data_IF_967986866374
#
_entry.id   IF_967986866374
#
_cell.length_a   1.000
_cell.length_b   1.000
_cell.length_c   1.000
_cell.angle_alpha   90.00
_cell.angle_beta   90.00
_cell.angle_gamma   90.00
#
_symmetry.space_group_name_H-M   'P 1'
#
loop_
_entity.id
_entity.type
_entity.pdbx_description
1 polymer ?
#
# COMPACT_ATOMS: atom_id res chain seq x y z
N UNK A 1 -20.41 5.12 7.64
CA UNK A 1 -20.56 4.66 6.68
C UNK A 1 -19.96 4.23 5.45
N UNK A 2 -19.08 3.12 5.41
CA UNK A 2 -18.27 3.32 4.17
C UNK A 2 -18.40 2.01 3.17
N UNK A 3 -19.12 2.53 2.45
CA UNK A 3 -19.25 1.55 1.07
C UNK A 3 -18.19 0.74 0.17
N UNK A 4 -17.95 -0.18 0.26
CA UNK A 4 -16.86 -0.96 -0.99
C UNK A 4 -17.80 -1.65 -1.78
N UNK A 5 -18.49 -0.99 -3.10
CA UNK A 5 -18.85 -0.93 -3.64
C UNK A 5 -19.12 -1.06 -5.21
N UNK A 6 -18.50 -1.92 -6.16
CA UNK A 6 -18.00 -1.88 -8.17
C UNK A 6 -17.70 -0.34 -8.18
N UNK A 7 -16.39 -0.72 -8.38
CA UNK A 7 -15.30 0.37 -9.27
C UNK A 7 -14.98 0.17 -10.63
N UNK A 8 -15.62 0.79 -11.49
CA UNK A 8 -15.43 0.81 -12.97
C UNK A 8 -13.96 1.26 -13.47
N UNK A 9 -12.97 1.10 -13.53
CA UNK A 9 -11.90 1.45 -14.13
C UNK A 9 -11.77 1.34 -15.69
N UNK A 10 -12.15 2.19 -16.76
CA UNK A 10 -11.85 2.00 -18.26
C UNK A 10 -10.47 2.26 -18.30
N UNK A 11 -10.32 1.59 -19.29
CA UNK A 11 -8.71 1.30 -19.69
C UNK A 11 -9.35 1.24 -21.35
N UNK A 12 -8.77 2.35 -21.99
CA UNK A 12 -8.57 2.67 -23.13
C UNK A 12 -7.35 2.42 -24.14
N UNK A 13 -7.78 1.25 -24.72
CA UNK A 13 -6.10 0.53 -25.58
C UNK A 13 -6.99 0.38 -27.09
N UNK A 14 -5.68 1.29 -27.61
CA UNK A 14 -6.26 1.46 -29.25
C UNK A 14 -7.29 2.09 -29.07
N UNK A 15 -8.11 1.91 -30.02
CA UNK A 15 -9.24 2.51 -30.57
C UNK A 15 -10.70 2.17 -29.61
N UNK A 16 -10.56 0.91 -28.53
CA UNK A 16 -11.47 0.37 -27.61
C UNK A 16 -11.80 1.08 -26.43
N UNK A 17 -12.87 1.24 -25.71
CA UNK A 17 -12.32 1.09 -24.41
C UNK A 17 -12.60 -0.03 -23.60
N UNK A 18 -12.02 -0.45 -22.61
CA UNK A 18 -12.44 -1.87 -22.25
C UNK A 18 -12.60 -1.21 -20.58
N UNK A 19 -13.36 -1.88 -20.13
CA UNK A 19 -14.12 -1.99 -18.72
C UNK A 19 -13.77 -3.12 -18.10
N UNK A 20 -12.47 -3.24 -17.08
CA UNK A 20 -12.17 -3.78 -16.45
C UNK A 20 -13.29 -3.91 -14.56
N UNK A 21 -13.75 -4.34 -14.69
CA UNK A 21 -14.56 -4.04 -13.27
C UNK A 21 -13.74 -4.72 -12.32
N UNK A 22 -12.96 -3.49 -11.24
CA UNK A 22 -11.75 -4.25 -10.49
C UNK A 22 -12.66 -3.92 -9.09
N UNK A 23 -12.48 -5.48 -9.12
CA UNK A 23 -12.87 -5.82 -7.26
C UNK A 23 -11.67 -6.09 -6.31
N UNK A 24 -10.71 -5.76 -6.66
CA UNK A 24 -9.77 -5.19 -5.72
C UNK A 24 -9.05 -4.10 -5.93
N UNK A 25 -8.60 -3.15 -4.25
CA UNK A 25 -7.90 -2.28 -4.46
C UNK A 25 -8.53 -0.57 -3.82
N UNK A 26 -8.09 -0.29 -3.36
CA UNK A 26 -8.61 1.35 -2.70
C UNK A 26 -8.47 2.32 -3.86
N UNK A 27 -10.03 3.69 -3.56
CA UNK A 27 -10.33 4.09 -4.98
C UNK A 27 -9.01 5.43 -5.21
N UNK A 28 -8.18 5.44 -6.03
CA UNK A 28 -7.55 6.39 -6.50
C UNK A 28 -7.83 7.95 -5.72
N UNK A 29 -7.38 8.84 -4.70
CA UNK A 29 -8.18 9.90 -4.46
C UNK A 29 -9.38 9.51 -3.79
N UNK A 30 -9.69 8.93 -2.71
CA UNK A 30 -10.64 8.46 -2.15
C UNK A 30 -10.24 9.40 -0.51
N UNK A 31 -10.98 9.85 -0.04
CA UNK A 31 -10.18 10.70 1.43
C UNK A 31 -9.93 9.20 2.57
N UNK A 32 -10.92 8.26 2.53
CA UNK A 32 -10.17 7.10 3.30
C UNK A 32 -9.31 6.32 2.75
N UNK A 33 -8.56 6.63 1.59
CA UNK A 33 -7.68 5.63 0.76
C UNK A 33 -6.03 5.26 1.56
N UNK A 34 -5.76 6.37 1.64
CA UNK A 34 -4.22 6.57 2.87
C UNK A 34 -4.80 5.78 3.58
N UNK A 35 -5.63 5.94 4.59
CA UNK A 35 -5.64 5.11 5.77
C UNK A 35 -6.02 3.72 5.95
N UNK A 36 -6.76 3.10 4.89
CA UNK A 36 -6.65 2.02 4.39
C UNK A 36 -5.78 0.99 3.99
N UNK A 37 -4.95 1.26 3.16
CA UNK A 37 -3.12 1.44 2.52
C UNK A 37 -2.27 1.32 4.11
N UNK A 38 -3.03 2.27 5.06
CA UNK A 38 -1.99 2.15 5.91
C UNK A 38 -2.00 0.63 6.74
N UNK A 39 -3.09 1.25 7.35
CA UNK A 39 -4.46 0.05 8.25
C UNK A 39 -3.91 -1.55 7.47
N UNK A 40 -3.97 -1.92 6.00
CA UNK A 40 -3.49 -3.08 5.42
C UNK A 40 -1.95 -3.37 5.72
N UNK A 41 -1.58 -2.47 5.55
CA UNK A 41 0.34 -2.44 5.48
C UNK A 41 1.09 -2.71 6.98
N UNK A 42 0.32 -2.16 7.82
CA UNK A 42 0.90 -1.73 9.28
C UNK A 42 1.15 -3.31 9.87
N UNK A 43 0.59 -4.24 10.01
CA UNK A 43 0.60 -5.53 10.30
C UNK A 43 1.84 -5.93 9.59
N UNK A 44 2.03 -5.60 8.42
CA UNK A 44 3.70 -6.27 7.82
C UNK A 44 4.87 -5.35 8.26
N UNK A 45 4.56 -4.21 8.83
CA UNK A 45 5.67 -3.27 9.05
C UNK A 45 5.43 -3.51 10.87
N UNK A 46 4.95 -4.04 11.33
CA UNK A 46 5.16 -4.35 12.56
C UNK A 46 6.19 -5.96 13.13
N UNK A 47 5.36 -6.76 12.03
CA UNK A 47 5.79 -8.07 11.96
C UNK A 47 7.99 -7.74 11.26
N UNK A 48 7.99 -6.79 10.29
CA UNK A 48 9.29 -6.68 9.91
C UNK A 48 9.94 -5.99 10.86
N UNK A 49 9.84 -5.14 11.95
CA UNK A 49 10.02 -4.48 13.36
C UNK A 49 10.22 -5.06 14.16
N UNK A 50 10.14 -6.57 14.29
CA UNK A 50 10.58 -7.61 15.14
C UNK A 50 11.47 -8.41 14.39
N UNK A 51 11.90 -8.17 12.85
CA UNK A 51 13.03 -8.73 12.32
C UNK A 51 14.43 -8.34 12.88
N UNK A 52 15.03 -8.95 13.70
CA UNK A 52 16.38 -8.05 13.86
C UNK A 52 17.01 -7.96 12.80
N UNK A 53 16.83 -7.72 11.78
CA UNK A 53 17.51 -7.73 10.13
C UNK A 53 17.11 -6.08 9.91
N UNK A 54 18.07 -5.60 10.01
CA UNK A 54 18.15 -4.34 9.36
C UNK A 54 18.71 -3.52 9.30
N UNK A 55 19.26 -2.39 9.61
CA UNK A 55 20.35 -1.59 9.75
C UNK A 55 20.37 -0.73 10.85
N UNK A 56 20.93 -0.92 11.70
CA UNK A 56 21.20 -0.10 13.32
C UNK A 56 21.58 1.24 13.48
N UNK A 57 20.60 1.62 13.59
CA UNK A 57 21.13 3.64 14.19
C UNK A 57 20.45 3.59 15.70
N UNK A 58 21.78 3.97 16.35
CA UNK A 58 21.54 4.57 18.15
C UNK A 58 21.44 2.99 18.93
N UNK A 59 21.40 1.93 18.33
CA UNK A 59 20.99 0.98 18.80
C UNK A 59 19.17 0.39 18.47
N UNK A 60 18.31 1.67 17.46
CA UNK A 60 17.28 1.06 17.03
C UNK A 60 17.48 0.38 15.82
N UNK A 61 17.08 -0.55 15.47
CA UNK A 61 16.80 -1.37 14.10
C UNK A 61 16.13 -0.93 13.16
N UNK A 62 16.34 -0.36 12.11
CA UNK A 62 15.67 0.32 11.50
C UNK A 62 15.63 -0.67 10.04
N UNK A 63 15.01 -1.30 9.68
CA UNK A 63 14.30 -2.37 8.53
C UNK A 63 13.58 -1.67 7.77
N UNK A 64 12.59 -1.02 8.03
CA UNK A 64 11.39 -0.86 6.64
C UNK A 64 11.21 0.79 6.54
N UNK A 65 11.57 1.70 5.98
CA UNK A 65 11.17 3.09 5.35
C UNK A 65 10.08 2.96 4.68
N UNK A 66 8.82 3.60 5.13
CA UNK A 66 7.77 3.68 4.67
C UNK A 66 6.94 5.11 4.14
N UNK A 67 7.06 5.48 3.13
CA UNK A 67 5.74 6.89 3.08
C UNK A 67 4.86 6.34 1.71
N UNK A 68 3.59 6.88 2.36
CA UNK A 68 2.89 6.61 0.97
C UNK A 68 2.55 5.22 0.37
N UNK A 69 2.69 5.10 -0.88
CA UNK A 69 3.07 4.32 -1.63
C UNK A 69 4.20 3.48 -2.02
N UNK A 70 5.28 4.29 -1.34
CA UNK A 70 6.53 4.10 -1.39
C UNK A 70 7.23 3.82 -0.23
N UNK A 71 8.01 2.06 -0.32
CA UNK A 71 8.33 1.22 0.44
C UNK A 71 10.12 0.65 0.02
N UNK A 72 11.22 1.05 0.98
CA UNK A 72 12.03 0.50 0.86
C UNK A 72 12.36 -0.10 2.68
N UNK A 73 13.23 -1.38 1.69
CA UNK A 73 13.58 -2.53 2.98
C UNK A 73 14.72 -1.99 2.78
N UNK A 74 15.35 -2.09 4.49
CA UNK A 74 16.95 -1.89 4.65
C UNK A 74 17.63 -2.89 4.99
N UNK A 75 18.98 -4.07 4.64
CA UNK A 75 19.65 -4.57 4.79
C UNK A 75 21.16 -3.96 5.23
N UNK A 76 21.28 -4.66 6.11
CA UNK A 76 22.89 -4.57 5.90
C UNK A 76 23.89 -5.81 5.70
#
# INVERSE_FOLDING_TARGET
MFRYGNKIACVKWADGLFDPRLEYGVRPGGLSSPSLFYLYINGLIEELSKQHVGYYIEGICLNIVSYADEMVLLRA
#
